data_IF_876844774425
#
_entry.id   IF_876844774425
#
_cell.length_a   1.000
_cell.length_b   1.000
_cell.length_c   1.000
_cell.angle_alpha   90.00
_cell.angle_beta   90.00
_cell.angle_gamma   90.00
#
_symmetry.space_group_name_H-M   'P 1'
#
loop_
_entity.id
_entity.type
_entity.pdbx_description
1 polymer ?
#
# COMPACT_ATOMS: atom_id res chain seq x y z
N UNK A 1 12.67 8.14 -5.78
CA UNK A 1 12.65 8.68 -4.32
C UNK A 1 11.21 8.48 -4.39
N UNK A 2 11.21 7.89 -2.56
CA UNK A 2 9.93 7.40 -2.09
C UNK A 2 9.80 8.68 -0.58
N UNK A 3 8.98 8.90 -0.28
CA UNK A 3 8.04 9.35 1.23
C UNK A 3 6.99 9.13 1.37
N UNK A 4 6.90 8.02 2.56
CA UNK A 4 5.59 7.90 3.33
C UNK A 4 5.67 8.40 4.61
N UNK A 5 4.31 9.02 4.70
CA UNK A 5 4.35 10.23 5.70
C UNK A 5 3.05 9.46 6.64
N UNK A 6 3.19 9.52 8.16
CA UNK A 6 1.98 8.67 8.84
C UNK A 6 0.53 7.46 8.58
N UNK A 7 1.65 7.17 7.51
CA UNK A 7 0.57 5.95 7.03
C UNK A 7 0.04 4.82 7.99
N UNK A 8 -1.37 4.44 8.06
CA UNK A 8 -1.96 3.68 8.97
C UNK A 8 -2.80 2.80 8.52
N UNK A 9 -2.86 1.91 8.59
CA UNK A 9 -4.06 0.37 8.18
C UNK A 9 -4.28 -0.64 9.00
N UNK A 10 -5.31 -0.63 8.87
CA UNK A 10 -6.41 -1.47 10.22
C UNK A 10 -7.04 -2.41 9.00
N UNK A 11 -7.12 -3.68 9.19
CA UNK A 11 -8.02 -4.69 8.61
C UNK A 11 -9.07 -5.12 9.26
N UNK A 12 -10.17 -4.80 8.28
CA UNK A 12 -11.55 -5.67 9.03
C UNK A 12 -11.72 -6.97 8.49
N UNK A 13 -11.72 -7.83 9.72
CA UNK A 13 -11.96 -9.19 9.36
C UNK A 13 -13.38 -9.97 9.66
N UNK A 14 -14.16 -9.76 8.49
CA UNK A 14 -15.58 -9.91 8.40
C UNK A 14 -15.92 -11.09 8.89
N UNK A 15 -14.56 -12.30 8.44
CA UNK A 15 -15.10 -13.41 9.07
C UNK A 15 -15.26 -13.86 10.56
N UNK A 16 -14.62 -12.71 10.80
CA UNK A 16 -14.55 -13.43 12.35
C UNK A 16 -14.91 -11.56 13.13
N UNK A 17 -16.20 -11.77 12.57
CA UNK A 17 -17.41 -11.02 13.72
C UNK A 17 -16.90 -9.07 13.59
N UNK A 18 -15.90 -8.92 12.67
CA UNK A 18 -15.35 -7.41 11.57
C UNK A 18 -14.37 -7.16 13.21
N UNK A 19 -13.94 -8.30 13.64
CA UNK A 19 -12.69 -7.34 14.35
C UNK A 19 -12.20 -6.69 13.63
N UNK A 20 -11.25 -5.48 14.02
CA UNK A 20 -10.44 -4.86 13.74
C UNK A 20 -8.96 -5.11 14.19
N UNK A 21 -7.98 -5.18 12.98
CA UNK A 21 -6.27 -5.59 13.32
C UNK A 21 -5.91 -4.17 12.93
N UNK A 22 -5.23 -3.40 13.89
CA UNK A 22 -4.42 -2.51 13.28
C UNK A 22 -2.97 -2.83 13.20
N UNK A 23 -2.45 -2.50 11.57
CA UNK A 23 -1.17 -3.34 11.33
C UNK A 23 -0.33 -2.53 10.98
N UNK A 24 -0.76 -1.35 10.76
CA UNK A 24 0.57 -0.05 10.51
C UNK A 24 -0.25 1.41 11.40
N UNK A 25 0.10 1.61 12.44
CA UNK A 25 0.01 2.82 13.46
C UNK A 25 0.60 3.86 12.88
N UNK A 26 0.83 4.98 12.41
CA UNK A 26 1.26 6.31 12.03
C UNK A 26 2.94 5.90 11.18
N UNK A 27 3.09 4.99 10.47
CA UNK A 27 4.12 4.69 9.74
C UNK A 27 4.75 5.64 8.66
N UNK A 28 6.42 6.07 9.18
CA UNK A 28 6.97 7.28 8.33
C UNK A 28 8.49 6.68 7.96
N UNK A 29 8.92 6.94 6.62
CA UNK A 29 10.00 6.48 5.94
C UNK A 29 10.07 7.41 4.74
N UNK A 30 11.73 7.63 4.58
CA UNK A 30 11.88 8.30 3.35
C UNK A 30 13.11 7.42 2.28
N UNK A 31 13.20 7.41 1.50
CA UNK A 31 14.03 6.61 0.82
C UNK A 31 14.35 6.96 -0.46
N UNK A 32 15.95 7.57 -0.60
CA UNK A 32 16.62 8.17 -1.79
C UNK A 32 16.75 7.43 -2.71
N UNK A 33 16.97 8.32 -4.17
CA UNK A 33 17.38 7.35 -5.24
C UNK A 33 18.48 6.37 -5.02
N UNK A 34 18.49 5.18 -5.33
CA UNK A 34 20.03 4.51 -5.31
C UNK A 34 20.14 3.93 -3.96
N UNK A 35 19.04 4.39 -3.15
CA UNK A 35 19.22 3.81 -1.74
C UNK A 35 18.82 2.59 -1.60
N UNK A 36 19.22 1.09 -0.96
CA UNK A 36 19.10 0.00 -0.44
C UNK A 36 17.90 -0.05 0.89
N UNK A 37 17.04 -0.07 0.65
CA UNK A 37 16.55 -0.26 2.67
C UNK A 37 16.14 -1.31 2.81
N UNK A 38 16.46 -2.14 3.99
CA UNK A 38 15.96 -3.18 4.45
C UNK A 38 14.29 -2.95 5.54
N UNK A 39 13.47 -3.45 4.93
CA UNK A 39 12.84 -3.67 6.46
C UNK A 39 12.48 -4.58 7.02
N UNK A 40 13.42 -4.56 8.54
CA UNK A 40 13.40 -5.72 9.41
C UNK A 40 12.10 -5.91 10.23
N UNK A 41 11.81 -6.72 10.82
CA UNK A 41 10.99 -6.78 11.98
C UNK A 41 10.47 -8.19 12.32
N UNK A 42 9.76 -8.38 13.18
CA UNK A 42 9.26 -10.07 13.68
C UNK A 42 7.89 -9.58 12.53
N UNK A 43 7.71 -11.71 12.57
CA UNK A 43 6.58 -11.79 11.55
C UNK A 43 5.15 -11.35 12.28
N UNK A 44 4.63 -10.79 11.37
CA UNK A 44 3.16 -9.89 11.41
C UNK A 44 3.34 -8.64 12.40
N UNK A 45 4.80 -8.01 11.92
CA UNK A 45 5.15 -6.16 12.23
C UNK A 45 4.43 -5.68 10.94
N UNK A 46 3.52 -5.90 10.11
CA UNK A 46 3.45 -4.99 8.78
C UNK A 46 4.11 -4.81 7.89
N UNK A 47 5.18 -5.33 7.70
CA UNK A 47 6.08 -5.13 6.89
C UNK A 47 5.15 -5.49 5.82
N UNK A 48 5.21 -6.82 5.10
CA UNK A 48 4.22 -6.98 3.74
C UNK A 48 3.30 -6.50 3.74
N UNK A 49 2.64 -5.60 4.47
CA UNK A 49 1.28 -4.66 4.20
C UNK A 49 1.98 -3.11 4.02
N UNK A 50 3.17 -2.66 4.49
CA UNK A 50 3.65 -1.68 4.27
C UNK A 50 3.98 -1.47 2.73
N UNK A 51 5.07 -2.64 2.34
CA UNK A 51 5.21 -2.89 0.74
C UNK A 51 4.42 -3.12 0.13
N UNK A 52 2.90 -3.72 0.29
CA UNK A 52 1.51 -3.45 -0.39
C UNK A 52 0.91 -2.05 -0.66
N UNK A 53 1.38 -1.14 0.57
CA UNK A 53 0.82 0.32 0.59
C UNK A 53 1.78 0.70 -0.38
N UNK A 54 2.60 0.50 -0.72
CA UNK A 54 3.58 1.69 -1.53
C UNK A 54 3.62 1.09 -2.94
N UNK A 55 3.08 -0.27 -3.75
CA UNK A 55 2.17 -0.72 -4.39
C UNK A 55 1.38 -0.16 -5.08
N UNK A 56 0.20 0.39 -4.29
CA UNK A 56 -1.07 0.67 -4.17
C UNK A 56 -1.81 -0.50 -4.44
N UNK A 57 -1.66 -1.40 -3.75
CA UNK A 57 -2.45 -2.37 -3.70
C UNK A 57 -3.08 -2.56 -2.62
N UNK A 58 -2.67 -2.05 -1.26
CA UNK A 58 -3.82 -1.85 0.14
C UNK A 58 -3.80 -0.27 -0.10
N UNK A 59 -5.09 0.79 -0.14
CA UNK A 59 -5.24 1.92 0.34
C UNK A 59 -4.73 1.95 1.85
N UNK A 60 -4.19 3.14 2.17
CA UNK A 60 -3.85 3.21 3.38
C UNK A 60 -5.15 3.96 4.24
N UNK A 61 -5.79 3.78 4.91
CA UNK A 61 -6.28 4.49 5.85
C UNK A 61 -6.72 6.24 6.14
N UNK A 62 -5.13 6.25 6.36
CA UNK A 62 -4.95 7.50 7.19
C UNK A 62 -3.13 7.42 6.34
N UNK A 63 -2.80 8.79 6.02
CA UNK A 63 -1.10 8.82 5.52
C UNK A 63 -1.37 9.08 4.30
N UNK A 64 0.29 9.46 3.91
CA UNK A 64 0.32 9.68 2.35
C UNK A 64 1.56 8.62 1.99
N UNK A 65 1.67 8.33 0.88
CA UNK A 65 2.53 7.38 0.12
C UNK A 65 2.89 8.84 -1.17
N UNK A 66 3.99 9.55 -1.13
CA UNK A 66 4.70 10.15 -2.09
C UNK A 66 6.01 9.61 -3.06
N UNK A 67 5.57 9.28 -4.04
CA UNK A 67 6.78 8.74 -5.09
C UNK A 67 7.09 9.86 -5.88
N UNK A 68 8.14 10.71 -6.40
CA UNK A 68 8.99 11.32 -7.45
C UNK A 68 9.26 10.39 -8.81
N UNK A 69 8.33 11.34 -9.63
CA UNK A 69 8.35 10.99 -11.33
C UNK A 69 8.47 11.64 -11.94
N UNK A 70 9.36 11.98 -12.86
CA UNK A 70 9.58 13.04 -13.62
C UNK A 70 9.93 14.78 -12.85
N UNK A 71 10.36 14.35 -12.02
CA UNK A 71 10.29 15.77 -10.73
C UNK A 71 9.37 16.03 -9.72
N UNK A 72 8.41 15.61 -10.52
CA UNK A 72 7.27 15.82 -9.90
C UNK A 72 7.10 15.17 -8.89
N UNK A 73 6.35 15.02 -7.43
CA UNK A 73 5.45 14.49 -6.26
C UNK A 73 3.92 13.86 -7.05
N UNK A 74 3.82 12.66 -7.03
CA UNK A 74 2.25 11.99 -6.79
C UNK A 74 2.31 11.53 -5.34
N UNK A 75 0.81 11.81 -5.09
CA UNK A 75 0.24 11.50 -4.54
C UNK A 75 -0.39 9.67 -4.65
N UNK A 76 0.35 8.41 -4.20
CA UNK A 76 -0.21 7.21 -4.51
C UNK A 76 -1.86 7.49 -4.33
N UNK A 77 -1.59 7.75 -2.78
CA UNK A 77 -2.92 7.79 -2.10
C UNK A 77 -4.71 8.74 -2.74
N UNK A 78 -4.09 9.63 -3.28
CA UNK A 78 -5.41 10.59 -4.10
C UNK A 78 -5.06 10.32 -5.33
N UNK A 79 -3.86 9.47 -6.17
CA UNK A 79 -4.09 9.37 -7.42
C UNK A 79 -5.28 8.31 -8.12
N UNK A 80 -5.73 9.01 -8.98
CA UNK A 80 -7.20 8.49 -9.88
C UNK A 80 -5.88 6.88 -10.51
N UNK A 81 -6.93 5.69 -10.34
CA UNK A 81 -6.44 4.64 -10.61
C UNK A 81 -5.51 4.04 -11.85
N UNK A 82 -5.73 5.32 -12.54
CA UNK A 82 -4.76 4.86 -14.15
C UNK A 82 -3.73 6.12 -14.38
N UNK A 83 -3.17 6.50 -13.32
CA UNK A 83 -1.71 7.63 -13.53
C UNK A 83 -1.01 7.35 -12.89
N UNK A 84 -0.94 6.25 -11.88
CA UNK A 84 0.33 5.92 -11.35
C UNK A 84 1.72 4.93 -12.71
N UNK A 85 0.88 4.41 -13.71
CA UNK A 85 1.73 3.44 -14.87
C UNK A 85 1.36 4.27 -16.02
N UNK A 86 2.49 5.66 -16.39
CA UNK A 86 2.84 5.92 -17.77
C UNK A 86 2.13 4.46 -19.06
N UNK A 87 1.87 4.45 -19.62
CA UNK A 87 1.83 3.83 -21.45
C UNK A 87 2.07 2.68 -21.59
N UNK A 88 1.92 1.74 -20.90
CA UNK A 88 2.52 0.72 -21.60
C UNK A 88 1.11 -0.40 -22.09
N UNK A 89 0.78 -0.24 -23.05
CA UNK A 89 -0.75 -1.21 -23.56
C UNK A 89 -0.21 -2.70 -23.58
N UNK A 90 -0.79 -3.31 -22.90
CA UNK A 90 -1.38 -4.84 -22.61
C UNK A 90 -2.68 -4.45 -22.23
N UNK A 91 -3.17 -5.71 -23.22
CA UNK A 91 -4.00 -6.39 -23.67
C UNK A 91 -5.61 -6.49 -22.50
N UNK A 92 -6.46 -5.09 -22.77
CA UNK A 92 -7.71 -5.65 -23.31
C UNK A 92 -8.34 -6.93 -21.87
N UNK A 93 -7.93 -7.20 -21.05
CA UNK A 93 -8.56 -7.85 -20.09
C UNK A 93 -9.43 -7.12 -18.56
N UNK A 94 -9.76 -6.10 -18.73
CA UNK A 94 -10.10 -5.69 -17.29
C UNK A 94 -11.84 -6.20 -16.98
N UNK A 95 -11.66 -6.97 -16.17
CA UNK A 95 -12.64 -7.40 -14.87
C UNK A 95 -12.79 -5.78 -14.16
N UNK A 96 -14.04 -5.37 -13.64
CA UNK A 96 -14.09 -4.57 -12.57
C UNK A 96 -13.62 -3.68 -11.77
N UNK A 97 -13.65 -2.47 -11.73
CA UNK A 97 -12.85 -1.73 -10.86
C UNK A 97 -12.16 -2.09 -9.69
N UNK A 98 -11.08 -2.00 -9.46
CA UNK A 98 -10.41 -2.98 -8.04
C UNK A 98 -10.56 -1.90 -6.91
N UNK A 99 -12.11 -2.43 -6.26
CA UNK A 99 -12.29 -1.79 -5.29
C UNK A 99 -11.69 -2.07 -4.22
N UNK A 100 -10.54 -1.28 -3.89
CA UNK A 100 -9.30 -1.43 -2.73
C UNK A 100 -10.07 -1.46 -1.34
N UNK A 101 -11.09 -2.38 -1.13
CA UNK A 101 -11.48 -2.16 -0.07
C UNK A 101 -10.97 -4.11 0.58
N UNK A 102 -10.27 -3.63 1.95
CA UNK A 102 -9.50 -4.84 2.51
C UNK A 102 -9.73 -5.92 1.80
N UNK A 103 -8.25 -6.95 1.25
CA UNK A 103 -7.99 -7.93 0.68
C UNK A 103 -9.39 -9.42 1.49
N UNK A 104 -9.92 -9.98 0.98
CA UNK A 104 -10.51 -11.63 1.04
C UNK A 104 -9.84 -11.93 2.06
N UNK A 105 -10.28 -11.69 3.68
CA UNK A 105 -9.81 -12.28 5.14
C UNK A 105 -9.11 -12.92 4.90
N UNK A 106 -7.75 -11.70 5.25
CA UNK A 106 -6.44 -12.55 6.20
C UNK A 106 -6.51 -13.40 6.50
N UNK A 107 -6.07 -14.79 5.94
CA UNK A 107 -6.41 -16.02 7.07
C UNK A 107 -4.92 -16.01 7.60
N UNK A 108 -4.85 -15.90 8.37
CA UNK A 108 -3.89 -16.17 9.74
C UNK A 108 -3.36 -17.33 9.08
N UNK A 109 -1.91 -17.42 8.35
CA UNK A 109 -0.84 -18.33 8.33
C UNK A 109 -0.41 -18.51 7.35
N UNK A 110 -0.53 -17.50 6.18
CA UNK A 110 0.27 -17.54 4.94
C UNK A 110 1.49 -16.23 5.35
N UNK A 111 2.69 -16.71 5.50
CA UNK A 111 3.44 -15.43 5.26
C UNK A 111 4.21 -15.56 4.02
#
# INVERSE_FOLDING_TARGET
MIRVENVSKTFVLHQQNGVRLPVLQNASLEVQNGECVVLHGHSGSGKSTLLRSLYANYLPDEGHIHIRHNDEWIDLVQAPARQGAGSASLDDRLGEPVSARDPPDLRAGMW
#
